data_IF_362855315919
#
_entry.id   IF_362855315919
#
_cell.length_a   1.000
_cell.length_b   1.000
_cell.length_c   1.000
_cell.angle_alpha   90.00
_cell.angle_beta   90.00
_cell.angle_gamma   90.00
#
_symmetry.space_group_name_H-M   'P 1'
#
loop_
_entity.id
_entity.type
_entity.pdbx_description
1 polymer ?
#
# COMPACT_ATOMS: atom_id res chain seq x y z
N UNK A 1 10.69 -0.61 4.85
CA UNK A 1 11.89 0.26 4.56
C UNK A 1 13.17 -0.48 5.45
N UNK A 2 12.95 0.72 5.91
CA UNK A 2 14.21 0.60 7.51
C UNK A 2 14.75 -0.85 7.89
N UNK A 3 13.56 -1.86 8.18
CA UNK A 3 14.45 -3.32 8.98
C UNK A 3 14.77 -3.66 7.44
N UNK A 4 14.53 -3.53 6.02
CA UNK A 4 15.44 -4.26 4.53
C UNK A 4 16.71 -3.43 4.55
N UNK A 5 16.88 -2.07 5.67
CA UNK A 5 18.22 -1.35 5.13
C UNK A 5 18.16 -1.13 3.44
N UNK A 6 16.48 -0.55 3.36
CA UNK A 6 16.85 -0.07 1.96
C UNK A 6 16.50 1.92 2.50
N UNK A 7 17.08 2.04 1.89
CA UNK A 7 17.22 3.92 1.98
C UNK A 7 17.53 4.83 0.57
N UNK A 8 17.10 6.39 0.60
CA UNK A 8 17.44 6.71 -0.84
C UNK A 8 19.17 7.34 -0.66
N UNK A 9 19.74 6.67 -1.86
CA UNK A 9 20.78 7.05 -1.57
C UNK A 9 20.82 7.83 -2.95
N UNK A 10 21.64 9.25 -3.21
CA UNK A 10 22.47 10.09 -4.01
C UNK A 10 22.16 9.60 -5.26
N UNK A 11 21.85 9.72 -6.47
CA UNK A 11 22.59 9.34 -7.75
C UNK A 11 24.07 9.77 -7.97
N UNK A 12 24.86 8.57 -7.97
CA UNK A 12 26.16 9.34 -8.80
C UNK A 12 26.45 9.31 -9.99
N UNK A 13 26.37 10.21 -10.75
CA UNK A 13 26.45 10.22 -12.33
C UNK A 13 27.84 9.22 -12.34
N UNK A 14 27.64 8.79 -13.66
CA UNK A 14 29.00 7.62 -14.14
C UNK A 14 30.40 8.06 -13.88
N UNK A 15 30.73 9.39 -14.60
CA UNK A 15 31.24 10.12 -14.59
C UNK A 15 32.21 10.37 -13.68
N UNK A 16 31.19 10.74 -12.01
CA UNK A 16 31.87 11.50 -10.97
C UNK A 16 31.66 10.13 -9.82
N UNK A 17 32.04 8.93 -10.37
CA UNK A 17 31.96 7.50 -9.52
C UNK A 17 33.11 7.32 -8.73
N UNK A 18 34.26 8.37 -8.78
CA UNK A 18 35.59 8.09 -8.05
C UNK A 18 35.80 9.11 -7.22
N UNK A 19 34.80 10.08 -7.53
CA UNK A 19 34.93 11.10 -6.33
C UNK A 19 34.28 10.81 -5.41
N UNK A 20 34.93 11.82 -4.20
CA UNK A 20 34.12 11.74 -2.56
C UNK A 20 32.60 12.06 -2.37
N UNK A 21 31.75 11.00 -2.51
CA UNK A 21 30.92 10.67 -2.60
C UNK A 21 29.71 12.21 -1.63
N UNK A 22 30.39 12.02 -0.26
CA UNK A 22 30.00 12.59 0.59
C UNK A 22 29.91 14.80 0.27
N UNK A 23 30.83 15.00 -0.81
CA UNK A 23 30.61 16.27 -1.28
C UNK A 23 29.97 16.53 -2.78
N UNK A 24 29.13 15.50 -2.81
CA UNK A 24 28.20 15.53 -4.20
C UNK A 24 26.33 15.96 -3.72
N UNK A 25 26.24 17.44 -4.15
CA UNK A 25 25.10 17.98 -4.06
C UNK A 25 24.06 17.41 -4.80
N UNK A 26 23.35 16.18 -4.79
CA UNK A 26 22.95 15.18 -5.72
C UNK A 26 21.20 15.79 -5.59
N UNK A 27 20.64 16.27 -6.68
CA UNK A 27 18.61 16.12 -6.78
C UNK A 27 18.62 14.87 -7.19
N UNK A 28 19.08 14.11 -7.65
CA UNK A 28 18.64 12.97 -7.64
C UNK A 28 18.68 11.53 -6.65
N UNK A 29 18.05 11.27 -5.98
CA UNK A 29 18.00 10.00 -5.80
C UNK A 29 17.35 8.79 -5.65
N UNK A 30 18.04 7.49 -5.73
CA UNK A 30 17.64 6.39 -5.48
C UNK A 30 17.47 5.24 -4.56
N UNK A 31 16.43 4.59 -4.95
CA UNK A 31 16.51 3.74 -3.51
C UNK A 31 17.02 2.54 -3.93
N UNK A 32 17.96 1.81 -2.77
CA UNK A 32 18.38 1.11 -2.84
C UNK A 32 19.11 0.37 -1.14
N UNK A 33 19.14 -0.66 -1.36
CA UNK A 33 19.54 -1.63 -0.16
C UNK A 33 21.21 -1.24 -0.15
N UNK A 34 21.46 -0.55 1.30
CA UNK A 34 22.57 -0.53 1.81
C UNK A 34 23.25 -1.56 2.53
N UNK A 35 23.20 -2.89 2.80
CA UNK A 35 23.49 -3.85 2.76
C UNK A 35 25.03 -3.99 2.08
N UNK A 36 25.84 -4.49 2.57
CA UNK A 36 26.82 -4.99 1.74
C UNK A 36 26.55 -6.53 0.83
N UNK A 37 27.08 -6.59 -0.41
CA UNK A 37 26.73 -7.26 -1.11
C UNK A 37 27.10 -8.68 -0.61
N UNK A 38 28.01 -9.55 0.28
CA UNK A 38 27.92 -10.40 0.71
C UNK A 38 27.28 -10.76 1.80
N UNK A 39 26.49 -9.78 2.38
CA UNK A 39 25.51 -10.35 3.41
C UNK A 39 24.10 -10.93 2.63
N UNK A 40 23.90 -10.20 1.78
CA UNK A 40 23.13 -10.53 0.24
C UNK A 40 23.09 -12.15 0.00
N UNK A 41 23.91 -12.65 -0.18
CA UNK A 41 24.12 -13.61 -0.36
C UNK A 41 23.82 -14.93 0.30
N UNK A 42 23.55 -14.83 1.34
CA UNK A 42 23.75 -15.53 2.84
C UNK A 42 22.35 -15.42 3.06
N UNK A 43 21.53 -14.55 2.67
CA UNK A 43 19.75 -14.28 2.63
C UNK A 43 19.22 -15.43 3.15
N UNK A 44 18.36 -16.23 3.79
CA UNK A 44 17.39 -17.34 3.83
C UNK A 44 16.25 -16.49 2.83
N UNK A 45 15.47 -17.99 2.01
CA UNK A 45 14.71 -17.62 1.33
C UNK A 45 13.55 -16.54 1.71
N UNK A 46 13.14 -16.66 3.21
CA UNK A 46 12.30 -15.64 3.82
C UNK A 46 12.36 -14.17 3.96
N UNK A 47 13.80 -14.22 3.83
CA UNK A 47 14.21 -12.90 3.95
C UNK A 47 14.49 -12.34 2.18
N UNK A 48 14.93 -13.58 0.94
CA UNK A 48 14.79 -12.96 -0.14
C UNK A 48 13.48 -12.26 -0.58
N UNK A 49 12.44 -13.19 -0.16
CA UNK A 49 11.28 -13.15 -0.63
C UNK A 49 10.73 -11.47 0.13
N UNK A 50 11.07 -10.47 1.08
CA UNK A 50 10.97 -9.58 1.23
C UNK A 50 10.97 -8.58 0.47
N UNK A 51 12.26 -8.67 -0.04
CA UNK A 51 12.66 -7.81 -1.07
C UNK A 51 11.76 -8.15 -1.88
N UNK A 52 12.09 -9.10 -2.86
CA UNK A 52 10.97 -9.16 -4.23
C UNK A 52 9.51 -8.69 -4.18
N UNK A 53 9.14 -8.63 -2.97
CA UNK A 53 7.50 -8.09 -2.94
C UNK A 53 8.07 -6.68 -2.48
N UNK A 54 9.27 -6.06 -1.68
CA UNK A 54 8.85 -4.97 -1.26
C UNK A 54 8.43 -3.82 -2.23
N UNK A 55 7.15 -3.31 -2.58
CA UNK A 55 7.53 -2.33 -3.39
C UNK A 55 6.87 -0.56 -2.69
N UNK A 56 7.83 0.36 -2.91
CA UNK A 56 7.46 1.73 -1.86
C UNK A 56 5.92 1.69 -2.34
N UNK A 57 5.58 2.32 -1.28
CA UNK A 57 3.76 3.02 -1.44
C UNK A 57 4.44 4.51 -1.43
N UNK A 58 3.78 5.30 -2.37
CA UNK A 58 4.10 6.55 -1.92
C UNK A 58 2.53 7.39 -1.76
N UNK A 59 2.58 7.32 -0.51
CA UNK A 59 1.50 8.53 0.00
C UNK A 59 1.42 9.40 -0.58
N UNK A 60 0.18 10.10 -1.24
CA UNK A 60 -0.23 11.08 -1.45
C UNK A 60 -1.84 11.60 -1.10
N UNK A 61 -1.44 13.15 -0.15
CA UNK A 61 -1.95 13.31 0.29
C UNK A 61 -3.38 13.83 0.23
N UNK A 62 -3.10 14.44 -0.97
CA UNK A 62 -4.52 14.97 -1.67
C UNK A 62 -5.35 13.78 -2.45
N UNK A 63 -4.99 12.63 -2.49
CA UNK A 63 -5.73 11.40 -2.95
C UNK A 63 -6.20 10.83 -2.13
N UNK A 64 -7.86 10.50 -2.28
CA UNK A 64 -8.41 9.41 -1.18
C UNK A 64 -7.98 8.39 -1.65
N UNK A 65 -6.97 7.71 -0.90
CA UNK A 65 -7.08 5.95 -1.24
C UNK A 65 -7.93 4.53 -1.03
N UNK A 66 -8.74 4.24 -1.87
CA UNK A 66 -9.34 3.47 -1.87
C UNK A 66 -10.00 2.31 -0.59
N UNK A 67 -8.12 1.97 0.26
CA UNK A 67 -8.14 1.60 1.24
C UNK A 67 -8.81 2.82 2.46
N UNK A 68 -8.57 3.75 2.76
CA UNK A 68 -8.88 4.39 3.19
C UNK A 68 -10.87 4.99 3.20
N UNK A 69 -11.36 4.54 2.19
CA UNK A 69 -13.10 3.88 1.68
C UNK A 69 -13.75 2.95 2.43
N UNK A 70 -12.56 1.88 2.66
CA UNK A 70 -13.05 0.47 3.04
C UNK A 70 -14.25 0.48 3.91
N UNK A 71 -15.34 -0.28 3.60
CA UNK A 71 -16.73 -0.47 4.52
C UNK A 71 -16.58 -1.88 4.67
N UNK A 72 -15.51 -2.46 4.00
CA UNK A 72 -15.71 -4.13 4.94
C UNK A 72 -14.86 -3.81 6.12
N UNK A 73 -15.34 -4.68 7.14
CA UNK A 73 -14.65 -5.45 8.62
C UNK A 73 -14.49 -6.54 8.68
N UNK A 74 -13.34 -6.73 9.43
CA UNK A 74 -12.77 -8.31 9.44
C UNK A 74 -13.52 -8.26 10.66
N UNK A 75 -14.24 -9.17 11.22
CA UNK A 75 -15.13 -10.18 12.21
C UNK A 75 -14.47 -11.10 12.84
N UNK A 76 -13.92 -11.18 13.63
CA UNK A 76 -13.57 -12.40 14.96
C UNK A 76 -14.34 -12.75 15.68
N UNK A 77 -15.69 -13.64 15.84
CA UNK A 77 -16.25 -13.62 17.00
C UNK A 77 -15.98 -14.83 17.86
N UNK A 78 -15.79 -14.20 18.91
CA UNK A 78 -15.35 -15.71 19.84
C UNK A 78 -16.70 -16.84 20.45
N UNK A 79 -17.37 -17.19 18.94
CA UNK A 79 -18.06 -18.34 19.36
C UNK A 79 -17.73 -19.51 19.77
N UNK A 80 -18.40 -20.09 20.56
CA UNK A 80 -18.24 -21.95 20.90
C UNK A 80 -19.18 -22.60 19.90
N UNK A 81 -18.21 -24.10 19.43
CA UNK A 81 -16.90 -24.44 19.65
C UNK A 81 -16.09 -23.52 19.02
N UNK A 82 -15.91 -22.87 18.01
CA UNK A 82 -15.13 -22.46 17.41
C UNK A 82 -14.98 -21.29 17.01
N UNK A 83 -14.09 -19.55 16.90
CA UNK A 83 -14.54 -18.57 16.83
C UNK A 83 -15.01 -18.89 15.26
N UNK A 84 -15.49 -17.24 14.85
CA UNK A 84 -16.36 -17.21 13.46
C UNK A 84 -15.32 -16.11 13.06
N UNK A 85 -14.74 -16.52 11.82
CA UNK A 85 -13.79 -15.36 10.65
C UNK A 85 -14.98 -15.47 9.86
N UNK A 86 -14.86 -14.07 9.36
CA UNK A 86 -15.64 -13.72 8.23
C UNK A 86 -15.58 -12.20 8.15
N UNK A 87 -15.87 -11.57 6.73
CA UNK A 87 -15.45 -10.30 6.68
C UNK A 87 -16.95 -9.57 6.05
N UNK A 88 -17.40 -8.40 6.59
CA UNK A 88 -19.07 -8.03 6.43
C UNK A 88 -18.55 -6.28 6.17
N UNK A 89 -19.32 -6.37 4.65
CA UNK A 89 -19.23 -5.03 3.70
C UNK A 89 -20.42 -4.33 4.59
N UNK A 90 -20.39 -3.04 5.03
CA UNK A 90 -21.50 -2.39 5.57
C UNK A 90 -22.15 -1.56 4.50
N UNK A 91 -22.00 -1.39 3.37
CA UNK A 91 -22.42 -0.98 2.27
C UNK A 91 -23.22 -2.16 1.09
N UNK A 92 -22.57 -3.11 1.28
CA UNK A 92 -23.01 -3.97 0.45
C UNK A 92 -23.54 -5.46 0.89
N UNK A 93 -23.38 -5.45 2.41
CA UNK A 93 -24.05 -6.97 2.88
C UNK A 93 -25.34 -6.09 3.59
N UNK A 94 -26.48 -7.13 3.46
CA UNK A 94 -27.58 -6.65 4.47
C UNK A 94 -27.62 -7.82 5.38
N UNK A 95 -26.71 -6.75 7.16
CA UNK A 95 -27.04 -7.51 7.97
C UNK A 95 -27.90 -9.35 8.31
N UNK A 96 -28.99 -8.69 8.15
CA UNK A 96 -29.88 -10.03 8.41
C UNK A 96 -29.56 -11.26 7.57
N UNK A 97 -29.63 -10.81 6.17
CA UNK A 97 -29.18 -11.97 5.33
C UNK A 97 -27.98 -12.54 5.69
N UNK A 98 -26.73 -11.98 5.94
CA UNK A 98 -25.73 -12.34 6.20
C UNK A 98 -25.64 -13.34 7.50
N UNK A 99 -25.96 -12.92 8.56
CA UNK A 99 -26.14 -14.05 9.65
C UNK A 99 -26.89 -14.89 9.36
N UNK A 100 -28.48 -14.76 8.38
CA UNK A 100 -28.86 -16.34 8.62
C UNK A 100 -28.14 -17.32 7.50
N UNK A 101 -27.38 -17.09 6.48
CA UNK A 101 -26.15 -17.50 5.55
C UNK A 101 -25.45 -18.06 6.93
N UNK A 102 -24.52 -18.01 7.49
CA UNK A 102 -23.54 -17.69 8.55
C UNK A 102 -24.63 -19.28 9.51
N UNK A 103 -25.60 -19.21 9.87
CA UNK A 103 -26.48 -19.99 10.30
C UNK A 103 -27.29 -21.27 9.60
N UNK A 104 -27.64 -20.99 8.02
CA UNK A 104 -27.30 -21.91 7.33
C UNK A 104 -26.00 -22.95 6.90
N UNK A 105 -25.64 -22.25 6.77
CA UNK A 105 -24.41 -22.86 7.24
C UNK A 105 -22.90 -23.74 8.45
N UNK A 106 -23.95 -23.59 9.02
CA UNK A 106 -23.53 -24.19 10.31
C UNK A 106 -22.59 -23.28 10.82
N UNK A 107 -22.14 -22.51 10.85
CA UNK A 107 -20.79 -21.75 11.14
C UNK A 107 -21.47 -21.11 12.87
N UNK A 108 -22.53 -20.68 12.60
CA UNK A 108 -23.12 -19.56 13.86
C UNK A 108 -24.62 -20.47 14.30
N UNK A 109 -24.53 -20.62 15.45
CA UNK A 109 -25.70 -21.22 16.29
C UNK A 109 -26.59 -20.40 16.78
N UNK A 110 -27.63 -20.37 16.27
CA UNK A 110 -29.28 -19.75 16.02
C UNK A 110 -29.66 -19.06 17.34
N UNK A 111 -29.03 -19.41 18.89
CA UNK A 111 -29.26 -18.84 20.02
C UNK A 111 -27.96 -17.83 19.96
N UNK A 112 -27.05 -17.39 19.23
CA UNK A 112 -25.95 -16.42 19.24
C UNK A 112 -25.97 -15.59 18.29
N UNK A 113 -27.30 -15.86 17.32
CA UNK A 113 -27.56 -14.95 16.45
C UNK A 113 -27.56 -13.03 16.69
N UNK A 114 -28.68 -12.87 18.08
CA UNK A 114 -28.59 -11.43 18.36
C UNK A 114 -27.42 -10.88 18.82
N UNK A 115 -26.48 -12.10 19.17
CA UNK A 115 -25.60 -11.24 20.08
C UNK A 115 -24.36 -10.94 18.95
N UNK A 116 -24.04 -11.63 18.05
CA UNK A 116 -23.42 -11.82 16.63
C UNK A 116 -23.63 -10.02 15.67
N UNK A 117 -25.38 -10.33 15.90
CA UNK A 117 -25.86 -8.63 14.89
C UNK A 117 -25.19 -7.88 15.96
N UNK A 118 -25.55 -7.93 16.96
CA UNK A 118 -24.62 -6.67 17.92
C UNK A 118 -23.43 -6.48 18.11
N UNK A 119 -22.90 -7.25 18.05
CA UNK A 119 -21.38 -7.53 17.89
C UNK A 119 -20.68 -6.90 16.27
N UNK A 120 -21.60 -7.33 15.07
CA UNK A 120 -21.33 -6.74 14.14
C UNK A 120 -21.72 -5.38 14.05
N UNK A 121 -22.55 -4.54 14.62
CA UNK A 121 -22.80 -3.52 14.51
C UNK A 121 -21.55 -2.48 15.38
N UNK A 122 -21.30 -3.37 16.75
CA UNK A 122 -20.24 -2.45 17.27
C UNK A 122 -19.06 -2.45 16.75
N UNK A 123 -18.68 -3.61 15.39
CA UNK A 123 -17.43 -3.48 15.07
C UNK A 123 -17.64 -2.39 14.06
N UNK A 124 -18.63 -2.33 13.33
CA UNK A 124 -19.17 -1.25 12.22
C UNK A 124 -19.30 -0.25 12.52
N UNK A 125 -19.35 0.47 14.01
CA UNK A 125 -19.12 1.63 14.67
C UNK A 125 -17.96 2.04 14.83
N UNK A 126 -17.13 1.08 15.22
CA UNK A 126 -16.01 1.61 15.54
C UNK A 126 -15.46 1.47 14.13
N UNK A 127 -15.70 0.99 13.09
CA UNK A 127 -14.65 0.97 11.75
C UNK A 127 -15.18 2.34 10.80
N UNK A 128 -16.47 2.95 11.54
CA UNK A 128 -16.84 3.86 10.66
C UNK A 128 -16.06 5.38 11.59
N UNK A 129 -16.13 5.24 12.86
CA UNK A 129 -15.27 5.83 13.60
C UNK A 129 -13.81 6.35 13.64
N UNK A 130 -13.52 5.23 13.36
CA UNK A 130 -11.64 5.03 12.93
C UNK A 130 -11.94 5.86 11.38
N UNK A 131 -12.61 5.59 10.45
CA UNK A 131 -12.30 6.13 9.10
C UNK A 131 -12.61 7.57 9.29
N UNK A 132 -13.82 8.20 10.32
CA UNK A 132 -13.93 9.88 10.21
C UNK A 132 -12.52 10.28 11.01
N UNK A 133 -12.12 9.38 11.95
CA UNK A 133 -11.15 10.20 12.52
C UNK A 133 -9.69 9.85 11.57
N UNK A 134 -9.37 9.02 10.98
CA UNK A 134 -8.31 9.50 9.90
C UNK A 134 -8.76 10.21 8.89
N UNK A 135 -9.80 10.13 8.28
CA UNK A 135 -10.00 11.34 7.32
C UNK A 135 -10.08 12.99 7.93
N UNK A 136 -10.34 13.32 9.67
CA UNK A 136 -10.22 14.31 9.85
C UNK A 136 -8.51 14.64 10.13
N UNK A 137 -7.95 13.42 10.79
CA UNK A 137 -6.57 14.03 10.79
C UNK A 137 -5.81 14.35 9.19
N UNK A 138 -6.33 13.61 8.15
CA UNK A 138 -5.40 13.45 6.83
C UNK A 138 -6.01 15.29 6.56
N UNK A 139 -7.26 15.73 6.41
CA UNK A 139 -7.91 16.83 6.79
C UNK A 139 -7.11 18.14 7.27
N UNK A 140 -6.60 17.90 8.57
CA UNK A 140 -5.41 18.43 9.77
C UNK A 140 -4.24 18.80 9.03
N UNK A 141 -3.66 17.42 8.70
CA UNK A 141 -2.55 17.32 8.11
C UNK A 141 -2.32 18.24 6.95
N UNK A 142 -3.19 18.06 6.26
CA UNK A 142 -3.10 18.90 4.82
C UNK A 142 -3.17 20.29 5.13
N UNK A 143 -4.30 20.98 6.22
CA UNK A 143 -3.92 22.18 6.40
C UNK A 143 -2.43 23.00 7.10
N UNK A 144 -1.94 21.48 8.16
CA UNK A 144 -0.76 22.38 8.49
C UNK A 144 0.16 22.24 7.52
N UNK A 145 0.11 21.54 6.49
CA UNK A 145 1.27 21.50 5.38
C UNK A 145 1.69 22.64 4.91
N UNK A 146 2.94 22.66 5.07
CA UNK A 146 3.40 23.60 4.42
C UNK A 146 3.27 24.10 3.03
N UNK A 147 3.38 25.48 2.18
CA UNK A 147 3.15 26.21 0.67
C UNK A 147 4.08 25.17 -0.02
N UNK A 148 5.40 24.98 0.31
CA UNK A 148 6.29 24.24 -0.33
C UNK A 148 6.06 22.52 -0.51
N UNK A 149 5.24 22.26 0.32
CA UNK A 149 5.37 20.65 0.30
C UNK A 149 4.26 20.32 -0.41
N UNK A 150 3.06 21.50 -0.20
CA UNK A 150 1.70 21.44 -1.16
C UNK A 150 2.45 21.56 -2.63
N UNK A 151 3.14 22.41 -3.06
CA UNK A 151 3.37 22.74 -4.42
C UNK A 151 4.06 21.72 -4.78
N UNK A 152 5.35 20.98 -3.42
CA UNK A 152 5.84 19.12 -4.11
C UNK A 152 5.59 17.95 -4.72
N UNK A 153 4.01 18.39 -4.01
CA UNK A 153 2.56 17.18 -3.70
C UNK A 153 2.51 17.01 -5.30
N UNK A 154 1.61 18.32 -5.93
CA UNK A 154 1.23 19.03 -6.99
C UNK A 154 1.64 19.11 -7.81
N UNK A 155 3.15 19.41 -8.13
CA UNK A 155 4.07 19.07 -8.84
C UNK A 155 4.61 18.29 -9.18
N UNK A 156 4.58 17.19 -8.68
CA UNK A 156 4.91 15.89 -8.51
C UNK A 156 4.83 15.11 -9.92
N UNK A 157 5.80 14.43 -10.73
CA UNK A 157 5.20 14.09 -11.85
C UNK A 157 6.09 12.27 -11.46
N UNK A 158 5.70 11.34 -12.66
CA UNK A 158 5.66 10.07 -12.52
C UNK A 158 6.53 9.56 -14.22
N UNK A 159 7.61 9.42 -14.39
CA UNK A 159 8.31 8.37 -15.67
C UNK A 159 8.13 6.92 -15.83
N UNK A 160 7.59 6.64 -16.79
CA UNK A 160 7.91 5.16 -17.12
C UNK A 160 8.79 5.05 -18.06
N UNK A 161 9.63 4.28 -17.90
CA UNK A 161 10.72 3.70 -18.79
C UNK A 161 10.60 2.56 -19.36
N UNK A 162 10.71 1.95 -20.27
CA UNK A 162 10.43 1.29 -21.03
C UNK A 162 11.97 0.76 -21.61
N UNK A 163 12.75 -0.39 -21.90
CA UNK A 163 13.46 -0.36 -22.77
C UNK A 163 14.29 0.26 -23.85
N UNK A 164 14.94 0.84 -24.18
CA UNK A 164 14.97 1.12 -25.86
C UNK A 164 15.45 -0.16 -26.58
N UNK A 165 14.72 0.22 -27.82
CA UNK A 165 14.40 -0.93 -29.17
C UNK A 165 16.39 -0.92 -29.33
N UNK A 166 16.46 -2.53 -29.47
CA UNK A 166 18.08 -3.02 -29.79
C UNK A 166 17.58 -3.94 -30.90
N UNK A 167 18.84 -4.40 -31.66
CA UNK A 167 18.86 -5.01 -32.34
C UNK A 167 18.10 -6.86 -31.97
N UNK A 168 18.86 -6.99 -30.31
CA UNK A 168 18.89 -7.93 -29.69
C UNK A 168 18.20 -8.02 -28.93
N UNK A 169 17.11 -6.91 -28.67
CA UNK A 169 15.63 -7.02 -27.82
C UNK A 169 14.39 -7.26 -28.45
N UNK A 170 13.66 -7.71 -27.63
CA UNK A 170 12.05 -7.56 -27.56
C UNK A 170 11.18 -6.91 -28.21
N UNK A 171 10.75 -6.61 -29.73
CA UNK A 171 9.88 -5.49 -29.61
C UNK A 171 8.59 -5.21 -28.09
N UNK A 172 8.95 -4.11 -27.11
CA UNK A 172 7.64 -3.93 -26.50
C UNK A 172 7.03 -2.67 -26.83
N UNK A 173 7.22 -2.53 -27.88
CA UNK A 173 5.59 -1.02 -28.54
C UNK A 173 4.50 -1.82 -28.25
N UNK A 174 4.24 -2.75 -28.20
CA UNK A 174 2.44 -3.22 -27.92
C UNK A 174 2.37 -3.64 -26.36
N UNK A 175 3.36 -3.43 -25.77
CA UNK A 175 3.24 -3.52 -24.11
C UNK A 175 3.46 -2.11 -23.50
N UNK A 176 3.56 -1.17 -24.37
CA UNK A 176 4.07 0.44 -23.54
C UNK A 176 2.28 0.84 -22.71
N UNK A 177 1.91 0.71 -21.74
CA UNK A 177 1.57 1.16 -20.90
C UNK A 177 1.66 2.31 -20.15
N UNK A 178 0.83 3.25 -19.65
CA UNK A 178 0.97 4.57 -18.73
C UNK A 178 0.34 3.89 -17.38
N UNK A 179 -0.13 2.89 -17.24
CA UNK A 179 -0.46 1.90 -15.89
C UNK A 179 0.70 1.90 -15.35
N UNK A 180 1.33 1.90 -14.00
CA UNK A 180 2.70 1.43 -13.34
C UNK A 180 2.31 0.30 -12.62
N UNK A 181 0.93 0.92 -11.49
CA UNK A 181 0.31 -0.40 -10.96
C UNK A 181 -1.05 -0.09 -9.52
N UNK A 182 -1.51 -0.77 -9.20
CA UNK A 182 -2.67 -0.56 -8.37
C UNK A 182 -1.99 0.86 -7.26
N UNK A 183 -1.08 1.09 -7.03
CA UNK A 183 -0.39 1.97 -5.74
C UNK A 183 0.15 3.28 -6.23
N UNK A 184 0.62 3.36 -7.58
CA UNK A 184 1.12 4.24 -8.05
C UNK A 184 0.18 4.98 -9.18
N UNK A 185 -1.14 4.17 -9.26
CA UNK A 185 -1.69 4.61 -10.54
C UNK A 185 -0.94 4.35 -12.08
N UNK A 186 -1.02 6.11 -12.78
CA UNK A 186 -0.81 6.20 -14.06
C UNK A 186 0.25 7.00 -13.69
N UNK A 187 1.30 6.53 -15.09
CA UNK A 187 3.03 7.58 -15.32
C UNK A 187 2.13 8.92 -15.89
N UNK A 188 2.79 9.76 -15.60
CA UNK A 188 2.19 11.23 -16.67
C UNK A 188 3.02 11.31 -17.63
N UNK A 189 4.22 10.35 -18.07
CA UNK A 189 5.19 10.60 -18.80
C UNK A 189 5.56 8.92 -19.11
N UNK A 190 5.04 8.48 -20.74
CA UNK A 190 5.64 7.04 -20.78
C UNK A 190 7.25 7.18 -21.86
N UNK A 191 8.05 7.07 -21.83
CA UNK A 191 9.21 6.96 -22.51
C UNK A 191 9.83 5.30 -22.97
#
# INVERSE_FOLDING_TARGET
MKQMKMDWIPYIPLEDRESRVDRLKSQIFILSCTQRRAALKHLKLDRVKKYEYCLPYFYHPFKEDELEQSTEVQIIFPAEPKPVFCEFDWELDELEEFTDKLIEEEELLEDQKDTFKEFVKEKVREAKKANREAREARRKAIQEMSEEARAAFENMRFYKFYPVQSPDAPDVSNVKSPSINRYYGKAHEVL
#
